data_IF_286219158299
#
_entry.id   IF_286219158299
#
_cell.length_a   1.000
_cell.length_b   1.000
_cell.length_c   1.000
_cell.angle_alpha   90.00
_cell.angle_beta   90.00
_cell.angle_gamma   90.00
#
_symmetry.space_group_name_H-M   'P 1'
#
loop_
_entity.id
_entity.type
_entity.pdbx_description
1 polymer ?
#
# COMPACT_ATOMS: atom_id res chain seq x y z
N UNK A 1 8.93 -19.65 -13.07
CA UNK A 1 7.94 -17.87 -13.21
C UNK A 1 6.55 -18.53 -14.07
N UNK A 2 5.79 -17.16 -14.02
CA UNK A 2 4.47 -17.71 -14.58
C UNK A 2 4.07 -17.90 -16.06
N UNK A 3 4.71 -16.42 -16.21
CA UNK A 3 5.56 -16.28 -17.95
C UNK A 3 5.93 -17.40 -18.67
N UNK A 4 6.89 -18.11 -17.91
CA UNK A 4 7.81 -19.53 -18.39
C UNK A 4 6.89 -20.83 -18.45
N UNK A 5 5.83 -20.86 -17.67
CA UNK A 5 4.88 -21.83 -17.30
C UNK A 5 4.03 -21.58 -18.95
N UNK A 6 3.44 -20.47 -18.67
CA UNK A 6 2.85 -20.29 -20.36
C UNK A 6 3.64 -20.39 -21.53
N UNK A 7 4.72 -20.18 -21.28
CA UNK A 7 5.33 -20.96 -22.70
C UNK A 7 5.62 -22.21 -22.64
N UNK A 8 5.75 -23.13 -22.25
CA UNK A 8 6.22 -24.33 -22.23
C UNK A 8 4.44 -25.04 -22.25
N UNK A 9 3.22 -24.37 -21.85
CA UNK A 9 2.34 -25.00 -21.87
C UNK A 9 1.82 -25.10 -23.37
N UNK A 10 2.32 -23.40 -23.89
CA UNK A 10 2.35 -23.27 -25.93
C UNK A 10 2.34 -24.31 -26.62
N UNK A 11 4.49 -24.69 -26.02
CA UNK A 11 5.13 -25.63 -26.72
C UNK A 11 4.42 -26.99 -26.43
N UNK A 12 3.57 -27.53 -25.77
CA UNK A 12 2.47 -29.05 -25.75
C UNK A 12 1.63 -28.90 -26.66
N UNK A 13 1.07 -27.72 -26.95
CA UNK A 13 -0.32 -27.29 -27.40
C UNK A 13 -1.03 -28.47 -28.71
N UNK A 14 0.22 -29.55 -29.02
CA UNK A 14 -0.25 -30.06 -30.23
C UNK A 14 -0.42 -31.49 -29.41
N UNK A 15 -0.29 -31.40 -28.50
CA UNK A 15 -0.57 -32.99 -27.66
C UNK A 15 -1.74 -33.51 -26.86
N UNK A 16 -2.54 -32.04 -26.65
CA UNK A 16 -4.00 -31.34 -26.06
C UNK A 16 -4.84 -32.41 -26.59
N UNK A 17 -5.96 -32.70 -25.53
CA UNK A 17 -7.30 -33.15 -26.40
C UNK A 17 -8.35 -32.00 -26.03
N UNK A 18 -9.46 -31.93 -25.68
CA UNK A 18 -10.31 -30.57 -26.36
C UNK A 18 -10.33 -30.07 -24.94
N UNK A 19 -10.43 -30.76 -24.06
CA UNK A 19 -10.55 -29.71 -22.39
C UNK A 19 -9.38 -29.47 -21.96
N UNK A 20 -8.42 -29.99 -22.08
CA UNK A 20 -6.68 -29.48 -22.03
C UNK A 20 -6.76 -28.64 -22.85
N UNK A 21 -6.93 -28.20 -23.93
CA UNK A 21 -6.98 -27.06 -25.08
C UNK A 21 -7.61 -25.82 -24.65
N UNK A 22 -9.00 -26.21 -23.86
CA UNK A 22 -10.00 -24.91 -23.11
C UNK A 22 -9.52 -24.54 -22.05
N UNK A 23 -8.40 -25.79 -21.08
CA UNK A 23 -8.66 -25.05 -19.97
C UNK A 23 -6.48 -24.07 -20.40
N UNK A 24 -6.17 -24.45 -21.34
CA UNK A 24 -4.45 -23.83 -21.95
C UNK A 24 -5.13 -22.06 -22.27
N UNK A 25 -6.19 -22.28 -23.34
CA UNK A 25 -6.89 -20.91 -23.56
C UNK A 25 -7.43 -19.93 -22.45
N UNK A 26 -7.96 -20.69 -21.63
CA UNK A 26 -8.24 -19.70 -20.45
C UNK A 26 -6.67 -19.51 -19.64
N UNK A 27 -6.03 -19.73 -19.66
CA UNK A 27 -4.80 -19.62 -19.11
C UNK A 27 -3.78 -18.55 -19.61
N UNK A 28 -3.86 -18.64 -21.30
CA UNK A 28 -3.44 -17.79 -21.92
C UNK A 28 -4.28 -16.48 -21.99
N UNK A 29 -5.70 -16.25 -22.43
CA UNK A 29 -6.53 -15.41 -21.79
C UNK A 29 -5.93 -14.71 -20.53
N UNK A 30 -5.88 -15.48 -19.27
CA UNK A 30 -5.38 -15.08 -17.68
C UNK A 30 -3.95 -14.09 -17.70
N UNK A 31 -3.31 -14.78 -18.60
CA UNK A 31 -1.85 -14.39 -18.69
C UNK A 31 -1.34 -12.69 -19.85
N UNK A 32 -2.32 -12.87 -20.54
CA UNK A 32 -2.46 -11.80 -21.26
C UNK A 32 -3.56 -10.74 -20.64
N UNK A 33 -4.57 -10.97 -19.61
CA UNK A 33 -4.96 -9.97 -18.93
C UNK A 33 -3.90 -9.46 -17.71
N UNK A 34 -3.27 -10.44 -17.33
CA UNK A 34 -2.04 -10.11 -16.28
C UNK A 34 -1.34 -9.07 -16.64
N UNK A 35 -0.86 -9.50 -17.81
CA UNK A 35 0.44 -8.54 -18.48
C UNK A 35 0.44 -7.27 -18.60
N UNK A 36 -1.50 -7.30 -19.23
CA UNK A 36 -1.91 -5.83 -19.58
C UNK A 36 -1.99 -5.15 -17.88
N UNK A 37 -2.38 -5.82 -17.62
CA UNK A 37 -2.99 -5.29 -15.80
C UNK A 37 -1.68 -4.86 -14.94
N UNK A 38 -0.15 -5.26 -15.65
CA UNK A 38 0.55 -5.65 -14.54
C UNK A 38 1.01 -3.90 -13.87
N UNK A 39 1.38 -2.80 -14.62
CA UNK A 39 1.77 -1.57 -14.78
C UNK A 39 0.60 -0.98 -13.98
N UNK A 40 -0.69 -1.65 -13.74
CA UNK A 40 -1.32 -0.82 -12.99
C UNK A 40 -1.81 -1.61 -12.21
N UNK A 41 -1.50 -2.34 -11.03
CA UNK A 41 -1.18 -3.06 -10.21
C UNK A 41 0.05 -2.49 -9.18
N UNK A 42 0.95 -2.45 -9.89
CA UNK A 42 2.09 -1.84 -9.49
C UNK A 42 1.76 -0.35 -9.02
N UNK A 43 1.34 0.26 -10.05
CA UNK A 43 1.30 1.85 -9.88
C UNK A 43 0.31 1.64 -8.57
N UNK A 44 -0.99 1.18 -8.20
CA UNK A 44 -1.71 0.57 -7.20
C UNK A 44 -0.89 0.50 -5.69
N UNK A 45 -0.08 -0.44 -5.97
CA UNK A 45 0.63 -1.05 -4.75
C UNK A 45 1.21 0.43 -4.45
N UNK A 46 2.08 1.10 -5.14
CA UNK A 46 3.34 1.96 -4.88
C UNK A 46 2.35 3.35 -4.63
N UNK A 47 0.67 3.70 -4.74
CA UNK A 47 0.66 4.80 -4.48
C UNK A 47 -0.43 4.20 -2.84
N UNK A 48 -0.63 2.70 -2.82
CA UNK A 48 -0.89 2.27 -1.31
C UNK A 48 -0.05 2.56 -0.31
N UNK A 49 1.40 2.01 -0.80
CA UNK A 49 2.54 2.49 0.01
C UNK A 49 2.45 3.69 0.44
N UNK A 50 2.66 4.56 -0.45
CA UNK A 50 2.82 5.87 -0.08
C UNK A 50 2.01 6.70 0.57
N UNK A 51 0.84 6.44 0.51
CA UNK A 51 -0.47 6.79 1.19
C UNK A 51 -0.31 6.38 2.92
N UNK A 52 0.12 5.21 3.33
CA UNK A 52 0.92 4.77 4.78
C UNK A 52 1.85 5.05 4.89
N UNK A 53 2.47 5.60 4.53
CA UNK A 53 4.02 6.50 4.73
C UNK A 53 3.08 7.45 5.43
N UNK A 54 2.51 8.70 4.22
CA UNK A 54 2.41 9.64 4.31
C UNK A 54 0.74 9.54 5.62
N UNK A 55 0.21 8.95 5.65
CA UNK A 55 -0.74 8.36 6.73
C UNK A 55 -0.05 8.31 7.81
N UNK A 56 0.69 7.75 8.31
CA UNK A 56 1.34 7.35 9.69
C UNK A 56 2.96 8.62 9.58
N UNK A 57 3.54 9.05 8.89
CA UNK A 57 4.25 10.61 9.22
C UNK A 57 2.81 11.54 9.61
N UNK A 58 1.95 12.05 8.92
CA UNK A 58 1.06 12.71 9.46
C UNK A 58 0.56 12.53 11.12
N UNK A 59 0.25 11.24 11.05
CA UNK A 59 -0.39 10.72 12.37
C UNK A 59 0.81 11.19 13.68
N UNK A 60 2.51 10.90 13.67
CA UNK A 60 2.94 10.77 14.21
C UNK A 60 3.29 12.68 14.74
N UNK A 61 3.16 13.44 13.52
CA UNK A 61 3.30 14.89 13.60
C UNK A 61 1.76 15.38 14.41
N UNK A 62 1.16 14.99 14.50
CA UNK A 62 -0.29 15.12 15.17
C UNK A 62 -0.04 14.88 16.74
N UNK A 63 0.19 13.79 16.61
CA UNK A 63 0.66 13.40 18.38
C UNK A 63 1.96 14.44 18.76
N UNK A 64 2.92 14.78 18.43
CA UNK A 64 3.91 16.15 18.29
C UNK A 64 3.48 17.08 19.01
N UNK A 65 2.21 17.23 18.33
CA UNK A 65 1.55 18.76 18.19
C UNK A 65 0.93 18.28 19.25
N UNK A 66 0.38 17.57 19.70
CA UNK A 66 -1.15 17.67 20.84
C UNK A 66 0.16 17.68 21.88
N UNK A 67 0.96 17.03 22.47
CA UNK A 67 2.15 17.00 23.58
C UNK A 67 2.88 17.92 23.62
N UNK A 68 3.20 19.08 22.49
CA UNK A 68 3.58 20.09 22.57
C UNK A 68 2.55 21.14 22.98
N UNK A 69 1.33 20.97 22.56
CA UNK A 69 -0.14 21.71 23.67
C UNK A 69 -0.27 21.39 24.76
N UNK A 70 0.22 20.38 25.27
CA UNK A 70 -0.35 19.90 26.75
C UNK A 70 1.32 20.70 27.90
N UNK A 71 2.47 20.51 27.26
CA UNK A 71 3.42 21.55 27.50
C UNK A 71 3.10 22.98 27.82
N UNK A 72 2.80 23.69 26.85
CA UNK A 72 2.40 24.85 27.03
C UNK A 72 1.31 25.25 27.85
N UNK A 73 0.10 24.92 27.73
CA UNK A 73 -0.70 24.50 28.87
C UNK A 73 -0.43 24.05 30.32
N UNK A 74 0.51 23.42 30.38
CA UNK A 74 1.53 23.67 31.85
C UNK A 74 1.93 24.43 31.83
N UNK A 75 3.26 25.04 31.23
CA UNK A 75 3.97 26.20 31.54
C UNK A 75 3.06 27.65 31.80
N UNK A 76 1.83 27.62 31.09
CA UNK A 76 0.78 28.77 31.41
C UNK A 76 0.72 28.32 32.71
N UNK A 77 0.12 27.37 32.88
CA UNK A 77 -0.60 27.23 34.18
C UNK A 77 0.46 27.31 35.72
N UNK A 78 1.84 27.19 35.30
CA UNK A 78 2.67 27.72 36.42
C UNK A 78 3.19 29.03 36.63
N UNK A 79 3.00 29.86 34.92
CA UNK A 79 3.44 31.13 35.19
C UNK A 79 2.16 31.71 36.30
N UNK A 80 0.92 31.63 35.85
CA UNK A 80 -0.14 32.27 36.43
C UNK A 80 -0.40 31.79 37.99
N UNK A 81 -0.27 30.45 38.33
CA UNK A 81 -0.05 30.15 39.95
C UNK A 81 1.32 31.40 40.40
N UNK A 82 2.64 31.64 40.09
CA UNK A 82 3.79 31.99 40.18
C UNK A 82 3.06 33.41 40.12
N UNK A 83 2.28 34.14 39.53
CA UNK A 83 2.02 35.46 39.88
C UNK A 83 0.80 35.99 40.74
N UNK A 84 -0.28 34.77 40.96
CA UNK A 84 -0.88 34.77 42.26
C UNK A 84 -0.59 34.91 43.44
N UNK A 85 0.70 34.49 43.62
CA UNK A 85 1.72 34.21 44.90
C UNK A 85 2.47 35.60 44.91
N UNK A 86 2.74 36.26 43.95
CA UNK A 86 3.50 37.61 44.62
C UNK A 86 2.53 38.60 44.45
N UNK A 87 1.18 38.73 43.62
CA UNK A 87 0.28 39.94 44.59
C UNK A 87 -0.24 39.47 46.04
#
# INVERSE_FOLDING_TARGET
>A
DFSEFVKELKDYSWRLNKDEKRFMDCVLRLHKELVADASFIIVVEDVKECHTEVTDAVANQIDLVKESMLVQEEILGLCFNEEERVD
#
